data_IF_634064609965
#
_entry.id   IF_634064609965
#
_cell.length_a   1.000
_cell.length_b   1.000
_cell.length_c   1.000
_cell.angle_alpha   90.00
_cell.angle_beta   90.00
_cell.angle_gamma   90.00
#
_symmetry.space_group_name_H-M   'P 1'
#
loop_
_entity.id
_entity.type
_entity.pdbx_description
1 polymer ?
#
# COMPACT_ATOMS: atom_id res chain seq x y z
N UNK A 1 -17.94 2.37 8.42
CA UNK A 1 -18.92 1.47 8.94
C UNK A 1 -18.30 -0.07 8.91
N UNK A 2 -18.81 -0.93 9.68
CA UNK A 2 -18.29 -2.52 10.30
C UNK A 2 -18.95 -3.14 9.04
N UNK A 3 -18.34 -3.98 8.51
CA UNK A 3 -19.14 -4.57 7.80
C UNK A 3 -19.53 -5.52 8.25
N UNK A 4 -21.23 -5.74 7.69
CA UNK A 4 -21.61 -6.35 8.68
C UNK A 4 -22.72 -8.02 8.06
N UNK A 5 -21.43 -8.08 7.54
CA UNK A 5 -22.08 -10.09 6.42
C UNK A 5 -21.01 -11.12 6.89
N UNK A 6 -20.52 -10.56 8.02
CA UNK A 6 -19.27 -12.02 8.56
C UNK A 6 -20.15 -12.14 10.24
N UNK A 7 -21.18 -12.08 10.43
CA UNK A 7 -21.88 -12.86 11.65
C UNK A 7 -22.97 -14.04 11.07
N UNK A 8 -21.92 -15.56 11.31
CA UNK A 8 -22.36 -16.87 11.53
C UNK A 8 -21.04 -17.45 10.91
N UNK A 9 -20.11 -17.75 11.71
CA UNK A 9 -19.76 -18.93 12.26
C UNK A 9 -18.70 -18.76 13.30
N UNK A 10 -19.34 -19.70 14.57
CA UNK A 10 -18.42 -20.15 15.63
C UNK A 10 -17.40 -21.06 15.18
N UNK A 11 -16.23 -20.81 16.10
CA UNK A 11 -15.00 -21.31 15.39
C UNK A 11 -14.16 -21.25 13.76
N UNK A 12 -14.42 -19.90 13.39
CA UNK A 12 -13.68 -19.76 12.55
C UNK A 12 -12.22 -19.04 12.88
N UNK A 13 -11.25 -19.99 12.22
CA UNK A 13 -9.70 -19.54 12.04
C UNK A 13 -9.78 -17.46 11.83
N UNK A 14 -9.48 -17.00 11.97
CA UNK A 14 -8.88 -15.72 11.45
C UNK A 14 -8.62 -15.77 10.00
N UNK A 15 -9.37 -14.83 9.45
CA UNK A 15 -9.21 -14.68 7.79
C UNK A 15 -7.37 -14.34 7.47
N UNK A 16 -6.83 -14.44 6.93
CA UNK A 16 -5.82 -14.08 6.60
C UNK A 16 -5.07 -14.46 4.95
N UNK A 17 -4.42 -13.75 4.39
CA UNK A 17 -3.57 -13.72 3.22
C UNK A 17 -2.03 -13.55 3.43
N UNK A 18 -1.39 -15.11 2.35
CA UNK A 18 0.28 -14.62 2.90
C UNK A 18 0.63 -13.53 2.08
N UNK A 19 1.34 -13.00 2.40
CA UNK A 19 2.46 -11.99 1.84
C UNK A 19 3.98 -11.77 1.63
N UNK A 20 4.40 -12.64 1.63
CA UNK A 20 5.92 -13.29 1.54
C UNK A 20 5.77 -13.76 3.15
N UNK A 21 6.45 -13.29 4.32
CA UNK A 21 6.70 -13.45 5.30
C UNK A 21 5.41 -13.16 6.30
N UNK A 22 4.44 -12.37 5.77
CA UNK A 22 3.55 -11.65 6.74
C UNK A 22 2.32 -12.12 6.36
N UNK A 23 1.34 -12.44 7.21
CA UNK A 23 0.01 -13.26 7.55
C UNK A 23 -1.20 -11.60 7.34
N UNK A 24 -1.96 -11.68 6.34
CA UNK A 24 -2.26 -9.89 6.40
C UNK A 24 -3.49 -10.41 6.65
N UNK A 25 -4.57 -10.09 7.99
CA UNK A 25 -5.62 -9.53 8.35
C UNK A 25 -6.73 -8.92 8.23
N UNK A 26 -5.92 -7.76 8.15
CA UNK A 26 -6.28 -6.14 7.97
C UNK A 26 -5.62 -5.22 6.76
N UNK A 27 -6.59 -4.62 6.00
CA UNK A 27 -5.84 -3.53 5.16
C UNK A 27 -6.36 -2.26 5.49
N UNK A 28 -5.47 -1.18 5.49
CA UNK A 28 -5.54 0.19 6.10
C UNK A 28 -5.27 1.12 4.83
N UNK A 29 -5.73 2.07 4.33
CA UNK A 29 -5.76 3.13 3.55
C UNK A 29 -5.43 4.41 3.74
N UNK A 30 -4.37 4.89 3.83
CA UNK A 30 -3.84 6.38 4.58
C UNK A 30 -4.72 7.34 3.61
N UNK A 31 -4.75 8.47 4.28
CA UNK A 31 -5.57 9.74 3.41
C UNK A 31 -4.42 9.88 2.19
N UNK A 32 -2.74 9.47 2.52
CA UNK A 32 -2.05 9.62 1.45
C UNK A 32 -1.63 8.76 0.75
N UNK A 33 -2.31 7.57 0.51
CA UNK A 33 -2.38 6.94 -0.28
C UNK A 33 -3.56 6.78 -1.23
N UNK A 34 -4.63 7.61 -0.82
CA UNK A 34 -6.16 7.56 -1.37
C UNK A 34 -5.73 8.88 -2.29
N UNK A 35 -5.32 9.66 -2.22
CA UNK A 35 -4.91 11.27 -2.57
C UNK A 35 -4.28 10.47 -3.92
N UNK A 36 -3.28 10.14 -3.35
CA UNK A 36 -2.22 9.33 -4.91
C UNK A 36 -3.17 8.34 -5.61
N UNK A 37 -3.85 7.55 -5.11
CA UNK A 37 -5.00 6.64 -6.10
C UNK A 37 -5.29 7.55 -7.28
N UNK A 38 -6.12 8.99 -6.95
CA UNK A 38 -6.96 9.38 -7.47
C UNK A 38 -5.44 10.17 -8.59
N UNK A 39 -4.72 10.48 -7.91
CA UNK A 39 -4.13 11.27 -9.28
C UNK A 39 -2.94 10.76 -9.58
N UNK A 40 -2.80 9.14 -9.51
CA UNK A 40 -1.68 8.73 -10.28
C UNK A 40 -1.96 7.30 -11.12
N UNK A 41 -3.51 6.68 -10.47
CA UNK A 41 -3.76 4.74 -10.42
C UNK A 41 -4.96 4.86 -10.88
N UNK A 42 -6.46 6.00 -10.61
CA UNK A 42 -7.17 6.07 -11.54
C UNK A 42 -8.11 7.71 -11.34
N UNK A 43 -8.59 7.86 -12.50
CA UNK A 43 -9.50 9.22 -12.95
C UNK A 43 -10.74 9.59 -12.10
N UNK A 44 -11.01 8.02 -12.11
CA UNK A 44 -12.60 8.09 -11.07
C UNK A 44 -12.00 7.96 -9.87
N UNK A 45 -13.39 8.69 -8.75
CA UNK A 45 -13.16 8.84 -7.57
C UNK A 45 -13.76 7.71 -6.62
N UNK A 46 -12.80 6.94 -6.42
CA UNK A 46 -12.80 5.84 -5.80
C UNK A 46 -12.75 5.99 -4.08
N UNK A 47 -13.73 5.43 -3.46
CA UNK A 47 -13.56 5.35 -1.86
C UNK A 47 -12.13 4.57 -1.11
N UNK A 48 -11.94 4.48 -0.01
CA UNK A 48 -10.91 3.67 0.95
C UNK A 48 -11.48 2.54 0.96
N UNK A 49 -12.79 2.30 0.73
CA UNK A 49 -13.53 0.73 0.47
C UNK A 49 -13.14 -0.13 -0.82
N UNK A 50 -13.21 1.04 -2.12
CA UNK A 50 -13.28 0.64 -3.29
C UNK A 50 -11.42 -0.26 -3.89
N UNK A 51 -10.66 1.20 -2.93
CA UNK A 51 -9.08 0.73 -3.18
C UNK A 51 -8.76 -0.34 -2.05
N UNK A 52 -9.07 -0.59 -0.97
CA UNK A 52 -9.27 -1.73 -0.11
C UNK A 52 -9.49 -3.50 -0.64
N UNK A 53 -10.76 -2.98 -1.06
CA UNK A 53 -11.51 -4.09 -1.79
C UNK A 53 -10.33 -4.56 -3.09
N UNK A 54 -10.12 -3.78 -4.33
CA UNK A 54 -9.11 -3.86 -4.99
C UNK A 54 -7.87 -4.77 -4.62
N UNK A 55 -7.16 -4.19 -3.53
CA UNK A 55 -5.90 -4.77 -3.11
C UNK A 55 -6.36 -6.17 -2.45
N UNK A 56 -7.34 -6.37 -1.56
CA UNK A 56 -7.82 -7.61 -0.96
C UNK A 56 -8.26 -8.57 -2.26
N UNK A 57 -8.59 -7.93 -3.27
CA UNK A 57 -8.97 -9.06 -4.67
C UNK A 57 -7.05 -9.33 -5.29
N UNK A 58 -6.71 -8.46 -5.50
CA UNK A 58 -5.31 -8.89 -6.08
C UNK A 58 -4.46 -9.61 -4.63
N UNK A 59 -4.05 -9.25 -3.33
CA UNK A 59 -3.70 -9.88 -2.55
C UNK A 59 -4.33 -11.72 -2.98
N UNK A 60 -6.03 -11.72 -2.37
CA UNK A 60 -5.97 -13.43 -3.14
C UNK A 60 -5.65 -13.69 -3.98
N UNK A 61 -5.91 -13.20 -4.68
CA UNK A 61 -4.91 -14.01 -6.30
C UNK A 61 -3.65 -13.68 -6.47
N UNK A 62 -2.75 -13.49 -5.30
CA UNK A 62 -1.46 -13.63 -5.24
C UNK A 62 -0.53 -12.77 -6.48
N UNK A 63 -1.34 -11.69 -6.91
CA UNK A 63 -1.29 -10.41 -7.48
C UNK A 63 -0.05 -9.82 -7.21
N UNK A 64 0.24 -9.81 -5.83
CA UNK A 64 1.20 -8.27 -5.35
C UNK A 64 2.28 -9.27 -4.96
N UNK A 65 3.42 -9.16 -5.12
CA UNK A 65 5.02 -9.00 -5.02
C UNK A 65 6.21 -7.67 -4.42
N UNK A 66 6.50 -8.45 -3.77
CA UNK A 66 7.67 -7.37 -2.96
C UNK A 66 8.50 -7.27 -4.17
N UNK A 67 8.98 -5.57 -4.41
CA UNK A 67 9.63 -4.93 -5.67
C UNK A 67 11.06 -4.52 -5.17
N UNK A 68 10.94 -3.56 -4.10
CA UNK A 68 12.06 -3.33 -3.56
C UNK A 68 12.25 -3.34 -1.48
N UNK A 69 12.93 -3.74 -1.28
CA UNK A 69 12.97 -3.95 0.48
C UNK A 69 14.36 -3.25 0.90
N UNK A 70 14.10 -1.42 0.90
CA UNK A 70 15.20 -1.20 1.73
C UNK A 70 14.03 -0.27 3.03
N UNK A 71 14.69 1.20 3.03
CA UNK A 71 14.39 1.76 3.79
C UNK A 71 12.71 1.81 4.25
N UNK A 72 11.80 1.50 2.71
CA UNK A 72 10.45 1.35 2.93
C UNK A 72 10.49 -0.20 2.22
N UNK A 73 9.44 -0.73 2.81
CA UNK A 73 8.80 -1.88 1.75
C UNK A 73 8.22 -1.44 0.57
N UNK A 74 8.43 -1.61 -1.00
CA UNK A 74 8.16 -1.54 -1.57
C UNK A 74 7.33 -2.58 -2.67
N UNK A 75 5.72 -2.58 -2.88
CA UNK A 75 5.15 -3.54 -4.21
C UNK A 75 4.70 -3.20 -5.21
N UNK A 76 4.39 -4.46 -6.06
CA UNK A 76 4.28 -4.41 -7.29
C UNK A 76 3.09 -5.37 -7.36
N UNK A 77 1.75 -4.79 -8.47
CA UNK A 77 0.71 -5.13 -8.42
C UNK A 77 0.63 -5.54 -10.25
N UNK A 78 0.85 -6.49 -10.96
CA UNK A 78 0.36 -6.62 -12.08
C UNK A 78 1.90 -6.30 -13.08
N UNK A 79 3.15 -6.60 -12.43
CA UNK A 79 4.38 -5.82 -12.88
C UNK A 79 3.70 -4.00 -13.52
N UNK A 80 3.18 -3.73 -13.00
CA UNK A 80 3.10 -2.19 -13.54
C UNK A 80 2.60 -1.22 -12.43
N UNK A 81 1.76 -1.39 -11.22
CA UNK A 81 1.06 -0.79 -10.05
C UNK A 81 2.32 -0.50 -9.25
N UNK A 82 2.62 0.65 -8.86
CA UNK A 82 3.61 0.42 -7.45
C UNK A 82 3.19 1.30 -6.48
N UNK A 83 3.13 0.48 -5.06
CA UNK A 83 2.50 0.90 -3.86
C UNK A 83 3.71 0.91 -2.62
N UNK A 84 3.48 1.26 -1.91
CA UNK A 84 4.55 1.68 -0.33
C UNK A 84 2.96 1.54 0.91
N UNK A 85 4.10 -0.06 1.48
CA UNK A 85 3.15 -0.82 2.89
C UNK A 85 3.75 -0.54 3.88
N UNK A 86 3.20 -0.69 5.06
CA UNK A 86 4.04 -0.67 6.30
C UNK A 86 3.09 -1.72 6.81
N UNK A 87 3.71 -2.90 7.96
CA UNK A 87 2.77 -3.92 8.38
C UNK A 87 3.45 -3.41 9.84
N UNK A 88 1.96 -4.20 10.80
CA UNK A 88 2.62 -4.27 12.03
C UNK A 88 1.22 -5.11 12.58
N UNK A 89 1.77 -5.81 13.71
CA UNK A 89 1.27 -6.98 14.61
C UNK A 89 0.05 -6.55 14.65
N UNK A 90 -0.84 -7.24 14.92
CA UNK A 90 -2.30 -7.75 15.46
C UNK A 90 -1.80 -7.95 17.35
N UNK A 91 -1.74 -7.29 17.61
CA UNK A 91 -1.29 -7.97 19.71
C UNK A 91 -2.21 -8.79 19.58
N UNK A 92 -3.25 -8.54 19.73
CA UNK A 92 -4.77 -9.43 19.97
C UNK A 92 -5.14 -10.48 18.73
N UNK A 93 -4.90 -10.52 18.18
CA UNK A 93 -4.98 -11.49 16.93
C UNK A 93 -4.16 -12.33 16.45
N UNK A 94 -3.78 -13.89 16.80
CA UNK A 94 -3.30 -14.62 15.98
C UNK A 94 -3.87 -16.07 15.49
N UNK A 95 -3.56 -16.41 14.41
CA UNK A 95 -3.50 -17.99 13.57
C UNK A 95 -3.98 -19.06 14.90
N UNK A 96 -4.77 -20.04 14.49
CA UNK A 96 -4.57 -21.47 15.77
C UNK A 96 -3.08 -21.53 15.51
N UNK A 97 -2.24 -21.55 15.14
CA UNK A 97 -0.95 -22.46 15.57
C UNK A 97 -0.05 -20.89 16.35
N UNK A 98 -0.73 -20.08 16.78
CA UNK A 98 0.19 -18.71 17.15
C UNK A 98 0.84 -17.76 16.70
N UNK A 99 0.94 -17.90 15.51
CA UNK A 99 1.45 -17.02 14.51
C UNK A 99 0.80 -15.34 14.40
N UNK A 100 1.61 -14.48 14.96
CA UNK A 100 0.70 -13.17 14.58
C UNK A 100 0.12 -12.64 13.18
N UNK A 101 -0.96 -12.08 13.21
CA UNK A 101 -1.44 -11.52 12.23
C UNK A 101 -1.09 -9.94 12.21
N UNK A 102 -0.76 -9.61 10.98
CA UNK A 102 -0.43 -8.27 10.53
C UNK A 102 -1.68 -7.28 9.81
N UNK A 103 -1.86 -6.18 10.33
CA UNK A 103 -1.85 -5.19 9.61
C UNK A 103 -1.29 -4.94 8.42
N UNK A 104 -1.78 -4.84 7.31
CA UNK A 104 -1.34 -4.10 6.55
C UNK A 104 -1.51 -2.16 5.75
N UNK A 105 -0.97 -1.39 5.88
CA UNK A 105 -0.54 -0.18 6.41
C UNK A 105 -0.49 0.90 4.89
N UNK A 106 -1.39 1.12 4.17
CA UNK A 106 -1.06 1.30 2.29
C UNK A 106 -0.27 2.95 2.74
N UNK A 107 0.71 3.06 2.63
CA UNK A 107 1.11 4.52 2.70
C UNK A 107 1.15 5.60 1.88
N UNK A 108 1.34 5.07 0.91
CA UNK A 108 1.21 5.84 -0.86
C UNK A 108 1.08 5.03 -1.98
N UNK A 109 0.59 5.45 -2.96
CA UNK A 109 0.73 4.85 -4.28
C UNK A 109 1.50 5.78 -5.33
N UNK A 110 2.64 5.22 -5.65
CA UNK A 110 4.21 5.88 -6.43
C UNK A 110 3.69 5.82 -7.75
N UNK A 111 2.27 4.98 -8.29
CA UNK A 111 1.41 5.03 -10.10
C UNK A 111 2.17 4.14 -10.50
N UNK A 112 1.54 4.02 -11.97
CA UNK A 112 2.04 2.60 -12.77
C UNK A 112 3.33 3.17 -13.88
N UNK A 113 4.03 1.74 -13.89
CA UNK A 113 5.35 1.78 -14.59
C UNK A 113 5.12 2.05 -16.27
N UNK A 114 4.01 1.66 -16.18
CA UNK A 114 3.59 1.59 -18.18
C UNK A 114 3.60 3.50 -18.27
N UNK A 115 2.74 4.03 -17.17
CA UNK A 115 2.73 5.62 -17.68
C UNK A 115 4.65 6.73 -17.04
N UNK A 116 5.06 5.82 -16.20
CA UNK A 116 6.15 6.62 -15.34
C UNK A 116 7.37 5.73 -15.47
N UNK A 117 7.99 5.91 -16.62
CA UNK A 117 8.98 5.01 -16.15
C UNK A 117 9.95 5.04 -15.51
N UNK A 118 10.48 6.21 -14.40
CA UNK A 118 11.11 6.55 -13.50
C UNK A 118 10.80 5.41 -12.46
N UNK A 119 9.45 4.68 -12.62
CA UNK A 119 9.29 4.20 -11.45
C UNK A 119 10.44 2.33 -11.36
N UNK A 120 11.10 2.30 -12.99
CA UNK A 120 11.59 0.89 -13.15
C UNK A 120 12.76 0.74 -12.17
N UNK A 121 13.46 2.46 -11.81
CA UNK A 121 14.41 1.85 -10.85
C UNK A 121 14.11 3.18 -10.08
N UNK A 122 13.91 2.64 -8.86
CA UNK A 122 13.52 2.83 -7.73
C UNK A 122 14.20 4.06 -6.78
N UNK A 123 16.06 3.38 -7.31
CA UNK A 123 16.94 4.38 -6.40
C UNK A 123 17.08 5.11 -7.19
N UNK A 124 16.93 5.98 -8.21
CA UNK A 124 16.96 6.93 -9.07
C UNK A 124 16.01 7.81 -9.13
N UNK A 125 14.92 7.24 -8.79
CA UNK A 125 13.04 8.09 -8.49
C UNK A 125 13.35 8.52 -7.61
N UNK A 126 13.89 7.98 -6.18
CA UNK A 126 13.61 8.33 -4.80
C UNK A 126 15.11 9.70 -5.10
N UNK A 127 16.10 9.34 -5.59
CA UNK A 127 16.96 10.39 -5.70
C UNK A 127 16.60 11.71 -6.33
N UNK A 128 16.40 11.03 -7.29
CA UNK A 128 15.54 12.52 -8.31
C UNK A 128 14.19 13.25 -7.63
N UNK A 129 13.69 12.68 -6.83
CA UNK A 129 11.96 13.16 -5.94
C UNK A 129 13.23 14.04 -4.77
N UNK A 130 14.17 13.73 -4.07
CA UNK A 130 14.99 14.06 -3.14
C UNK A 130 15.46 15.54 -3.79
N UNK A 131 15.62 15.17 -4.76
CA UNK A 131 16.55 16.77 -5.85
C UNK A 131 15.48 17.34 -6.27
N UNK A 132 14.77 17.19 -6.51
CA UNK A 132 12.91 18.16 -7.43
C UNK A 132 12.32 18.81 -6.14
N UNK A 133 12.34 17.77 -4.82
CA UNK A 133 11.56 18.12 -3.74
C UNK A 133 12.69 19.74 -3.04
N UNK A 134 14.28 18.88 -2.94
CA UNK A 134 14.81 20.63 -2.80
C UNK A 134 14.92 21.43 -3.54
N UNK A 135 14.19 21.58 -4.80
CA UNK A 135 14.54 22.82 -5.60
C UNK A 135 13.25 23.48 -5.67
N UNK A 136 12.34 22.69 -5.41
CA UNK A 136 10.36 23.37 -4.85
C UNK A 136 10.49 23.94 -3.84
N UNK A 137 11.33 23.63 -2.47
CA UNK A 137 11.34 24.33 -1.53
C UNK A 137 12.38 25.54 -1.73
N UNK A 138 13.18 25.55 -2.41
CA UNK A 138 14.80 26.89 -3.03
C UNK A 138 13.49 27.36 -3.80
N UNK A 139 12.56 27.21 -4.45
CA UNK A 139 11.73 28.34 -5.04
C UNK A 139 10.54 29.16 -4.27
N UNK A 140 10.21 28.35 -3.35
CA UNK A 140 8.84 28.61 -2.43
C UNK A 140 9.47 29.64 -1.27
N UNK A 141 10.97 29.27 -0.80
CA UNK A 141 11.84 30.17 0.35
C UNK A 141 11.86 31.67 0.04
N UNK A 142 11.85 31.97 -1.87
CA UNK A 142 11.74 33.43 -2.14
C UNK A 142 10.63 34.44 -2.06
N UNK A 143 9.38 34.03 -1.80
CA UNK A 143 8.38 34.82 -0.95
C UNK A 143 8.38 34.74 0.16
N UNK A 144 9.58 35.68 0.86
CA UNK A 144 9.11 36.56 2.13
C UNK A 144 9.43 37.97 2.04
N UNK A 145 9.31 39.00 1.34
CA UNK A 145 9.48 40.34 1.24
C UNK A 145 8.40 41.03 1.60
#
# INVERSE_FOLDING_TARGET
MKDKMTERWSTYEPFHVVLGDKKVADIVITNHAKSRWADRVESEKTGFEDIAGFLWQCLKQGRIEPYYRNEQDVYLIDDDLVFVAEFTTLEKETDIAGNPLHKMIVVTFLGRMSETIELRDLKSYYSWLRHSRRMTLIKNSRKRK
#
